data_IF_163040488956
#
_entry.id   IF_163040488956
#
_cell.length_a   1.000
_cell.length_b   1.000
_cell.length_c   1.000
_cell.angle_alpha   90.00
_cell.angle_beta   90.00
_cell.angle_gamma   90.00
#
_symmetry.space_group_name_H-M   'P 1'
#
loop_
_entity.id
_entity.type
_entity.pdbx_description
1 polymer ?
#
# COMPACT_ATOMS: atom_id res chain seq x y z
N UNK A 1 -25.68 31.87 64.63
CA UNK A 1 -24.89 30.94 64.53
C UNK A 1 -24.06 31.73 63.13
N UNK A 2 -23.36 32.46 62.56
CA UNK A 2 -22.56 32.35 61.49
C UNK A 2 -21.47 31.61 61.36
N UNK A 3 -21.74 30.86 60.44
CA UNK A 3 -20.42 29.84 59.94
C UNK A 3 -19.76 30.31 58.68
N UNK A 4 -18.47 31.41 59.45
CA UNK A 4 -18.08 31.56 57.92
C UNK A 4 -16.87 30.54 57.07
N UNK A 5 -17.58 29.63 56.02
CA UNK A 5 -16.51 28.83 55.34
C UNK A 5 -15.13 29.86 55.13
N UNK A 6 -14.23 29.26 55.47
CA UNK A 6 -12.80 29.71 55.16
C UNK A 6 -12.89 29.17 53.37
N UNK A 7 -12.72 30.69 52.42
CA UNK A 7 -12.19 30.42 51.44
C UNK A 7 -11.02 29.58 51.50
N UNK A 8 -10.76 28.64 51.27
CA UNK A 8 -9.28 28.16 50.56
C UNK A 8 -8.69 28.31 49.63
N UNK A 9 -7.43 29.39 49.47
CA UNK A 9 -7.03 29.79 48.22
C UNK A 9 -6.09 28.73 47.71
N UNK A 10 -6.26 28.35 46.22
CA UNK A 10 -5.21 27.35 45.47
C UNK A 10 -3.68 28.02 46.12
N UNK A 11 -2.58 27.76 45.94
CA UNK A 11 -0.95 27.81 46.39
C UNK A 11 -0.49 27.78 44.88
N UNK A 12 0.18 28.85 44.73
CA UNK A 12 0.75 29.33 43.22
C UNK A 12 2.13 28.02 43.14
N UNK A 13 2.13 26.99 43.73
CA UNK A 13 3.06 25.73 43.51
C UNK A 13 2.02 24.88 43.52
N UNK A 14 1.36 24.66 43.93
CA UNK A 14 0.31 23.85 43.42
C UNK A 14 -0.27 23.04 41.99
N UNK A 15 -0.22 24.74 41.17
CA UNK A 15 -0.88 25.11 39.64
C UNK A 15 0.33 25.06 39.73
N UNK A 16 1.03 25.20 39.53
CA UNK A 16 3.01 25.06 39.10
C UNK A 16 3.23 23.42 38.64
N UNK A 17 3.27 22.30 39.82
CA UNK A 17 2.93 21.24 39.87
C UNK A 17 2.11 20.46 39.15
N UNK A 18 0.62 20.57 39.25
CA UNK A 18 -0.17 20.35 38.08
C UNK A 18 -0.20 20.29 36.56
N UNK A 19 0.57 21.73 36.37
CA UNK A 19 0.83 22.03 35.42
C UNK A 19 2.04 21.11 34.66
N UNK A 20 2.91 21.14 35.55
CA UNK A 20 4.00 19.85 35.37
C UNK A 20 3.54 18.29 35.18
N UNK A 21 2.81 17.92 35.81
CA UNK A 21 2.24 16.78 35.97
C UNK A 21 1.37 16.67 34.59
N UNK A 22 0.63 17.69 34.43
CA UNK A 22 -0.47 18.03 32.57
C UNK A 22 0.22 17.67 31.94
N UNK A 23 1.77 18.33 31.68
CA UNK A 23 2.50 18.36 30.47
C UNK A 23 3.72 17.08 30.13
N UNK A 24 3.85 16.22 30.99
CA UNK A 24 4.48 14.75 31.56
C UNK A 24 3.31 13.98 30.45
N UNK A 25 2.21 14.53 31.20
CA UNK A 25 0.86 13.56 30.75
C UNK A 25 0.29 14.11 29.21
N UNK A 26 0.72 15.14 28.75
CA UNK A 26 0.55 15.38 27.39
C UNK A 26 1.80 15.06 26.25
N UNK A 27 2.41 14.83 26.70
CA UNK A 27 4.33 14.55 25.80
C UNK A 27 4.00 12.83 26.10
N UNK A 28 3.37 12.12 27.00
CA UNK A 28 3.17 10.87 26.43
C UNK A 28 2.31 10.23 25.76
N UNK A 29 1.20 10.86 25.96
CA UNK A 29 0.15 10.85 24.86
C UNK A 29 0.54 11.49 23.21
N UNK A 30 1.10 12.39 23.41
CA UNK A 30 1.28 12.51 21.68
C UNK A 30 2.76 11.97 21.18
N UNK A 31 3.68 10.82 21.56
CA UNK A 31 4.45 9.80 21.57
C UNK A 31 3.30 8.58 21.10
N UNK A 32 2.56 8.41 21.75
CA UNK A 32 1.37 7.18 21.60
C UNK A 32 0.57 7.40 20.17
N UNK A 33 0.50 8.53 20.01
CA UNK A 33 -0.32 9.06 18.42
C UNK A 33 0.80 9.00 17.52
N UNK A 34 1.91 9.03 17.72
CA UNK A 34 3.13 9.32 16.18
C UNK A 34 3.06 8.07 16.20
N UNK A 35 3.27 6.81 17.31
CA UNK A 35 3.52 5.42 16.90
C UNK A 35 2.33 4.80 16.22
N UNK A 36 0.93 5.09 16.76
CA UNK A 36 -0.21 4.66 16.05
C UNK A 36 -0.63 5.11 14.68
N UNK A 37 0.06 6.39 14.10
CA UNK A 37 0.11 6.47 13.01
C UNK A 37 1.00 6.35 12.06
N UNK A 38 2.37 5.51 12.50
CA UNK A 38 2.72 4.78 11.62
C UNK A 38 2.55 3.15 11.56
N UNK A 39 1.62 2.62 12.29
CA UNK A 39 1.50 1.66 12.36
C UNK A 39 0.01 1.50 11.14
N UNK A 40 -0.91 2.97 11.33
CA UNK A 40 -1.57 3.08 10.51
C UNK A 40 -1.18 3.10 8.99
N UNK A 41 -0.02 3.51 9.05
CA UNK A 41 0.59 4.14 7.64
C UNK A 41 0.93 2.49 6.99
N UNK A 42 1.39 1.56 7.67
CA UNK A 42 2.31 0.51 7.59
C UNK A 42 0.71 -0.44 6.88
N UNK A 43 -0.29 -0.37 7.46
CA UNK A 43 -1.53 -1.35 7.10
C UNK A 43 -2.22 -0.80 6.02
N UNK A 44 -2.08 0.34 6.03
CA UNK A 44 -2.62 1.34 4.47
C UNK A 44 -2.28 1.08 3.16
N UNK A 45 -0.47 0.62 3.50
CA UNK A 45 0.25 0.44 2.25
C UNK A 45 0.20 -1.31 2.36
N UNK A 46 0.33 -2.06 3.21
CA UNK A 46 -0.93 -3.26 2.56
C UNK A 46 -1.72 -3.22 2.04
N UNK A 47 -2.50 -2.55 2.26
CA UNK A 47 -4.38 -3.14 1.82
C UNK A 47 -4.26 -2.42 0.28
N UNK A 48 -3.45 -1.19 0.25
CA UNK A 48 -3.07 -0.60 -1.10
C UNK A 48 -2.28 -2.10 -2.21
N UNK A 49 -1.35 -2.31 -1.58
CA UNK A 49 -0.79 -3.34 -2.12
C UNK A 49 -1.60 -4.87 -2.41
N UNK A 50 -2.35 -5.53 -1.41
CA UNK A 50 -3.52 -6.21 -1.74
C UNK A 50 -4.32 -6.05 -2.80
N UNK A 51 -4.57 -4.77 -2.72
CA UNK A 51 -5.71 -4.19 -4.05
C UNK A 51 -5.32 -4.78 -4.97
N UNK A 52 -3.76 -3.96 -5.07
CA UNK A 52 -3.31 -3.89 -6.43
C UNK A 52 -3.06 -5.48 -7.38
N UNK A 53 -2.51 -6.45 -6.01
CA UNK A 53 -2.41 -7.92 -6.42
C UNK A 53 -3.66 -8.53 -7.12
N UNK A 54 -4.78 -8.38 -6.18
CA UNK A 54 -6.19 -8.74 -7.13
C UNK A 54 -6.41 -7.88 -8.31
N UNK A 55 -6.49 -6.65 -8.46
CA UNK A 55 -6.72 -6.08 -9.65
C UNK A 55 -6.04 -6.66 -10.75
N UNK A 56 -4.60 -7.00 -10.47
CA UNK A 56 -3.95 -7.88 -11.62
C UNK A 56 -4.41 -8.63 -11.66
N UNK A 57 -4.49 -9.83 -10.70
CA UNK A 57 -5.27 -11.40 -10.65
C UNK A 57 -6.69 -11.26 -11.57
N UNK A 58 -7.34 -9.98 -11.16
CA UNK A 58 -8.81 -10.24 -12.22
C UNK A 58 -8.59 -9.36 -13.58
N UNK A 59 -7.34 -8.57 -14.10
CA UNK A 59 -7.34 -8.54 -15.47
C UNK A 59 -6.72 -10.01 -16.19
N UNK A 60 -5.82 -10.35 -15.30
CA UNK A 60 -5.39 -11.69 -16.16
C UNK A 60 -6.69 -12.57 -16.23
N UNK A 61 -7.55 -13.05 -15.49
CA UNK A 61 -8.88 -13.37 -15.06
C UNK A 61 -9.61 -13.43 -16.36
N UNK A 62 -9.56 -12.47 -16.88
CA UNK A 62 -10.06 -11.84 -18.19
C UNK A 62 -9.59 -12.01 -19.50
N UNK A 63 -8.18 -11.88 -19.04
CA UNK A 63 -7.41 -12.27 -20.62
C UNK A 63 -6.68 -13.55 -20.18
N UNK A 64 -7.28 -14.59 -19.89
CA UNK A 64 -7.10 -15.88 -19.33
C UNK A 64 -5.83 -16.85 -20.34
N UNK A 65 -5.56 -16.83 -21.37
CA UNK A 65 -5.25 -17.19 -22.42
C UNK A 65 -3.87 -16.72 -22.39
N UNK A 66 -3.63 -15.82 -22.24
CA UNK A 66 -2.53 -14.78 -21.99
C UNK A 66 -1.86 -14.77 -20.81
N UNK A 67 -2.94 -14.93 -19.95
CA UNK A 67 -1.48 -15.45 -18.35
C UNK A 67 -1.44 -16.81 -18.31
N UNK A 68 -2.08 -17.66 -19.03
CA UNK A 68 -1.51 -19.22 -18.76
C UNK A 68 -0.47 -19.22 -19.85
N UNK A 69 -0.53 -18.30 -20.67
CA UNK A 69 0.80 -18.50 -21.41
C UNK A 69 1.81 -17.34 -21.06
N UNK A 70 2.07 -16.91 -19.78
CA UNK A 70 2.86 -16.17 -19.25
C UNK A 70 3.39 -14.54 -19.81
N UNK A 71 2.24 -14.28 -20.57
CA UNK A 71 2.40 -13.01 -21.17
C UNK A 71 2.61 -12.01 -20.71
N UNK A 72 1.88 -12.11 -18.78
CA UNK A 72 1.93 -11.17 -18.00
C UNK A 72 3.61 -11.04 -17.28
N UNK A 73 4.42 -12.60 -17.50
CA UNK A 73 5.40 -12.18 -16.68
C UNK A 73 6.15 -11.55 -16.53
N UNK A 74 6.84 -10.93 -15.59
CA UNK A 74 7.90 -9.53 -15.56
C UNK A 74 8.72 -9.86 -14.82
N UNK A 75 10.13 -9.25 -14.64
CA UNK A 75 11.08 -8.94 -13.45
C UNK A 75 10.88 -8.07 -12.50
N UNK A 76 11.44 -7.85 -11.33
CA UNK A 76 11.05 -7.26 -10.40
C UNK A 76 11.97 -5.71 -11.14
N UNK A 77 13.04 -5.90 -11.72
CA UNK A 77 14.05 -4.96 -12.11
C UNK A 77 13.05 -4.51 -13.84
N UNK A 78 12.05 -5.24 -14.46
CA UNK A 78 11.67 -4.69 -15.53
C UNK A 78 11.01 -3.37 -15.21
N UNK A 79 11.29 -2.31 -16.54
CA UNK A 79 10.62 -1.13 -16.71
C UNK A 79 9.00 -1.30 -16.90
N UNK A 80 8.07 -0.26 -16.34
CA UNK A 80 7.08 -0.35 -17.15
C UNK A 80 6.87 -0.10 -18.74
N UNK A 81 5.82 -1.09 -19.25
CA UNK A 81 5.82 -0.42 -20.57
C UNK A 81 5.34 0.84 -21.04
N UNK A 82 6.27 0.97 -21.89
CA UNK A 82 6.06 2.37 -22.41
C UNK A 82 5.14 2.86 -23.72
N UNK A 83 4.79 3.56 -24.12
CA UNK A 83 3.49 3.60 -25.02
C UNK A 83 2.56 2.62 -25.66
N UNK A 84 2.15 1.89 -24.45
CA UNK A 84 0.96 1.00 -24.42
C UNK A 84 -0.15 1.37 -25.55
N UNK A 85 -0.89 0.04 -26.45
CA UNK A 85 -1.90 0.57 -27.22
C UNK A 85 -3.22 1.41 -26.24
N UNK A 86 -3.73 1.75 -26.33
CA UNK A 86 -4.92 2.24 -26.20
C UNK A 86 -6.36 1.31 -26.21
N UNK A 87 -6.75 0.74 -25.01
CA UNK A 87 -7.87 -0.13 -25.14
C UNK A 87 -8.91 -0.11 -24.35
N UNK A 88 -9.06 1.22 -24.11
CA UNK A 88 -10.63 1.54 -23.57
C UNK A 88 -11.34 2.88 -24.26
N UNK A 89 -12.39 2.79 -24.48
CA UNK A 89 -12.85 4.08 -25.28
C UNK A 89 -12.47 5.43 -24.85
N UNK A 90 -12.08 6.28 -25.57
CA UNK A 90 -12.09 7.59 -25.89
C UNK A 90 -12.66 8.25 -27.09
N UNK A 91 -12.16 9.45 -26.27
CA UNK A 91 -13.44 10.66 -27.37
C UNK A 91 -12.95 10.50 -28.70
N UNK A 92 -11.44 10.00 -29.21
CA UNK A 92 -10.65 9.85 -30.49
C UNK A 92 -11.03 8.39 -31.16
N UNK A 93 -10.75 7.36 -29.65
CA UNK A 93 -11.24 6.03 -30.48
C UNK A 93 -12.41 5.82 -29.77
N UNK A 94 -13.64 5.85 -30.02
CA UNK A 94 -14.79 5.54 -29.39
C UNK A 94 -14.96 3.40 -29.07
N UNK A 95 -14.60 3.05 -29.72
CA UNK A 95 -14.49 1.59 -29.65
C UNK A 95 -12.88 0.48 -30.01
N UNK A 96 -11.87 0.82 -29.05
CA UNK A 96 -11.03 0.32 -29.48
C UNK A 96 -10.94 -1.01 -29.70
N UNK A 97 -10.25 -1.97 -30.54
CA UNK A 97 -10.43 -3.15 -31.28
C UNK A 97 -8.71 -3.65 -30.88
N UNK A 98 -8.58 -3.74 -29.24
CA UNK A 98 -7.09 -4.16 -28.80
C UNK A 98 -7.30 -6.16 -29.27
N UNK A 99 -6.05 -6.76 -29.62
CA UNK A 99 -5.92 -8.32 -29.42
C UNK A 99 -5.45 -8.56 -28.13
N UNK A 100 -5.62 -9.63 -27.44
CA UNK A 100 -5.47 -10.14 -26.52
C UNK A 100 -3.83 -9.66 -25.82
N UNK A 101 -2.96 -9.68 -27.00
CA UNK A 101 -1.32 -9.19 -26.16
C UNK A 101 -1.49 -7.71 -25.98
N UNK A 102 -1.82 -7.30 -26.87
CA UNK A 102 -2.22 -5.94 -26.89
C UNK A 102 -3.02 -5.27 -25.15
N UNK A 103 -4.15 -6.31 -24.72
CA UNK A 103 -4.81 -5.82 -23.82
C UNK A 103 -3.84 -6.16 -22.40
N UNK A 104 -2.61 -7.50 -22.72
CA UNK A 104 -2.37 -7.07 -21.27
C UNK A 104 -1.06 -5.94 -21.78
N UNK A 105 -0.30 -5.68 -22.95
CA UNK A 105 0.47 -4.12 -22.63
C UNK A 105 -0.36 -3.16 -21.88
N UNK A 106 -1.27 -3.20 -22.21
CA UNK A 106 -2.23 -1.89 -21.71
C UNK A 106 -2.46 -2.12 -20.06
N UNK A 107 -3.04 -3.49 -19.67
CA UNK A 107 -3.14 -3.85 -18.32
C UNK A 107 -1.92 -3.50 -17.19
N UNK A 108 -0.97 -4.17 -17.86
CA UNK A 108 0.49 -4.26 -17.15
C UNK A 108 0.71 -2.08 -16.50
N UNK A 109 1.15 -1.85 -18.31
CA UNK A 109 1.03 -0.04 -18.28
C UNK A 109 0.33 0.53 -16.96
N UNK A 110 -1.24 0.25 -17.34
CA UNK A 110 -2.24 0.70 -15.82
C UNK A 110 -2.02 0.59 -14.63
N UNK A 111 -1.76 -0.99 -14.34
CA UNK A 111 -0.98 -1.34 -13.18
C UNK A 111 0.33 -0.98 -12.78
N UNK A 112 1.15 -0.80 -13.26
CA UNK A 112 2.20 -0.47 -12.99
C UNK A 112 2.39 1.38 -13.04
N UNK A 113 1.36 1.86 -13.11
CA UNK A 113 1.23 3.20 -13.06
C UNK A 113 0.55 3.35 -11.62
N UNK A 114 -0.16 2.48 -10.92
CA UNK A 114 -0.77 2.35 -9.69
C UNK A 114 0.41 1.60 -9.03
N UNK A 115 1.03 0.59 -8.97
CA UNK A 115 2.32 0.00 -8.47
C UNK A 115 3.33 1.09 -7.85
N UNK A 116 3.50 2.29 -9.00
CA UNK A 116 4.62 3.33 -8.88
C UNK A 116 3.79 4.56 -7.88
N UNK A 117 2.57 4.61 -7.20
CA UNK A 117 2.40 4.83 -6.08
C UNK A 117 2.71 4.55 -5.19
N UNK A 118 2.89 3.77 -4.51
CA UNK A 118 3.78 3.15 -3.24
C UNK A 118 5.17 3.78 -3.53
N UNK A 119 5.56 3.87 -2.06
CA UNK A 119 7.08 4.21 -1.85
C UNK A 119 7.87 3.35 -2.67
N UNK A 120 8.81 3.53 -3.43
CA UNK A 120 9.77 2.81 -4.37
C UNK A 120 8.94 1.55 -4.57
N UNK A 121 7.81 1.47 -5.17
CA UNK A 121 6.51 0.58 -5.34
C UNK A 121 7.47 -0.38 -7.04
N UNK A 122 7.84 -1.54 -6.52
CA UNK A 122 7.90 -2.32 -7.66
C UNK A 122 7.74 -3.82 -7.34
N UNK A 123 7.13 -4.44 -8.71
CA UNK A 123 6.48 -5.44 -8.77
C UNK A 123 7.14 -6.79 -9.91
N UNK A 124 6.69 -8.07 -9.33
CA UNK A 124 6.90 -9.27 -10.37
C UNK A 124 5.94 -9.75 -10.69
N UNK A 125 5.93 -10.52 -11.60
CA UNK A 125 4.89 -11.65 -11.63
C UNK A 125 5.43 -12.82 -12.67
N UNK A 126 5.12 -14.16 -11.90
CA UNK A 126 6.02 -15.31 -12.65
C UNK A 126 4.39 -15.98 -12.61
N UNK A 127 4.66 -16.78 -13.93
CA UNK A 127 3.74 -17.96 -14.45
C UNK A 127 4.44 -19.50 -13.91
N UNK A 128 3.89 -20.35 -13.44
CA UNK A 128 4.48 -21.57 -13.52
C UNK A 128 3.38 -22.77 -14.05
N UNK A 129 4.27 -23.23 -15.20
CA UNK A 129 3.22 -24.34 -15.70
C UNK A 129 3.11 -25.81 -15.70
N UNK A 130 4.46 -25.83 -14.87
CA UNK A 130 4.65 -27.72 -14.47
C UNK A 130 4.21 -28.13 -13.87
N UNK A 131 2.90 -27.91 -13.50
CA UNK A 131 2.09 -28.96 -12.94
C UNK A 131 0.82 -28.76 -13.23
N UNK A 132 -0.35 -29.44 -12.92
CA UNK A 132 -1.42 -29.83 -13.55
C UNK A 132 -2.16 -28.46 -13.08
N UNK A 133 -2.12 -27.58 -13.21
CA UNK A 133 -3.07 -26.50 -12.78
C UNK A 133 -1.52 -25.08 -13.06
N UNK A 134 -1.59 -24.01 -13.59
CA UNK A 134 -1.43 -22.86 -14.16
C UNK A 134 -0.75 -22.05 -12.64
N UNK A 135 0.10 -21.94 -12.10
CA UNK A 135 0.10 -21.04 -10.75
C UNK A 135 0.62 -19.74 -11.50
N UNK A 136 0.20 -18.92 -10.74
CA UNK A 136 0.50 -17.20 -10.90
C UNK A 136 0.73 -16.63 -9.54
N UNK A 137 1.93 -16.53 -9.73
CA UNK A 137 2.56 -15.42 -8.26
C UNK A 137 2.94 -14.34 -8.98
N UNK A 138 2.41 -13.28 -7.99
CA UNK A 138 2.28 -11.90 -8.30
C UNK A 138 3.04 -11.17 -6.37
N UNK A 139 3.83 -10.69 -6.99
CA UNK A 139 5.00 -10.02 -5.54
C UNK A 139 5.38 -8.09 -6.20
N UNK A 140 4.82 -7.85 -5.31
CA UNK A 140 4.53 -6.34 -4.69
C UNK A 140 5.68 -6.09 -3.54
N UNK A 141 6.46 -5.07 -4.12
CA UNK A 141 7.99 -4.57 -2.88
C UNK A 141 7.61 -2.87 -2.36
N UNK A 142 7.76 -2.73 -1.32
CA UNK A 142 7.43 -1.16 -1.20
C UNK A 142 8.25 -0.99 -0.08
N UNK A 143 8.80 0.46 0.27
CA UNK A 143 9.49 0.92 1.21
C UNK A 143 8.48 1.07 2.43
N UNK A 144 8.44 0.80 3.68
CA UNK A 144 8.00 1.07 4.61
C UNK A 144 8.91 1.46 5.93
N UNK A 145 8.19 2.69 6.31
CA UNK A 145 9.10 3.04 8.12
C UNK A 145 8.64 2.19 8.88
N UNK A 146 9.53 1.84 9.60
CA UNK A 146 9.82 0.66 10.33
C UNK A 146 9.36 1.33 11.41
N UNK A 147 8.63 0.56 12.32
CA UNK A 147 7.88 1.14 14.18
C UNK A 147 9.71 0.98 14.98
N UNK A 148 10.90 0.64 14.46
CA UNK A 148 11.91 0.27 15.27
C UNK A 148 12.84 1.81 15.05
N UNK A 149 13.47 1.82 15.86
CA UNK A 149 14.56 2.91 16.08
C UNK A 149 15.58 3.24 15.28
N UNK A 150 15.76 2.25 14.44
CA UNK A 150 16.61 2.43 13.19
C UNK A 150 16.31 3.31 12.16
N UNK A 151 16.79 4.08 11.41
CA UNK A 151 16.24 4.99 10.52
C UNK A 151 16.17 4.44 9.20
N UNK A 152 16.09 2.83 9.12
CA UNK A 152 16.63 2.39 7.82
C UNK A 152 14.85 1.83 7.50
N UNK A 153 14.45 2.63 6.05
CA UNK A 153 13.06 2.09 5.50
C UNK A 153 13.42 0.87 5.02
N UNK A 154 12.71 -0.23 5.59
CA UNK A 154 12.40 -1.71 5.82
C UNK A 154 11.97 -1.76 4.52
N UNK A 155 12.59 -2.85 3.53
CA UNK A 155 11.59 -3.40 2.20
C UNK A 155 10.76 -4.55 2.43
N UNK A 156 9.10 -4.22 2.59
CA UNK A 156 8.09 -4.63 2.66
C UNK A 156 7.76 -5.68 1.51
N UNK A 157 7.48 -6.75 1.18
CA UNK A 157 6.90 -7.55 0.34
C UNK A 157 5.46 -8.09 0.38
N UNK A 158 4.40 -8.21 -0.31
CA UNK A 158 3.43 -8.94 -0.28
C UNK A 158 3.57 -9.70 -1.42
N UNK A 159 3.62 -11.01 -1.35
CA UNK A 159 3.20 -11.85 -1.99
C UNK A 159 1.79 -12.93 -2.35
N UNK A 160 1.26 -13.05 -3.87
CA UNK A 160 -0.02 -13.71 -3.71
C UNK A 160 0.53 -14.71 -5.03
N UNK A 161 -0.55 -15.84 -4.51
CA UNK A 161 0.07 -17.06 -5.62
C UNK A 161 -1.35 -17.67 -5.89
N UNK A 162 -2.15 -17.84 -7.00
CA UNK A 162 -3.34 -18.29 -7.22
C UNK A 162 -2.94 -19.27 -8.75
N UNK A 163 -3.87 -20.19 -8.51
CA UNK A 163 -4.31 -20.89 -9.78
C UNK A 163 -5.21 -20.98 -10.43
N UNK A 164 -5.11 -20.78 -11.78
CA UNK A 164 -6.16 -20.78 -13.34
C UNK A 164 -6.11 -21.56 -13.85
#
# INVERSE_FOLDING_TARGET
MNNHQKNAGFSLIEVLIALVILSVGLLGLAGLQTSSLHANDGAYLRTQANVLAYNLLDRMRANISEAKGGAYNRAISDPAPTNPPVCIPTADVPTPDCTPAELVQWDMSQWMKQVAKLPDGKASVSTDTSGTNTLVTVTLKWLQRGLEHNDDDAETKLVVTTAF
#
